data_IF_094202674186
#
_entry.id   IF_094202674186
#
_cell.length_a   1.000
_cell.length_b   1.000
_cell.length_c   1.000
_cell.angle_alpha   90.00
_cell.angle_beta   90.00
_cell.angle_gamma   90.00
#
_symmetry.space_group_name_H-M   'P 1'
#
loop_
_entity.id
_entity.type
_entity.pdbx_description
1 polymer ?
#
# COMPACT_ATOMS: atom_id res chain seq x y z
N UNK A 1 -11.42 -40.24 -15.90
CA UNK A 1 -10.82 -39.57 -17.11
C UNK A 1 -9.59 -39.68 -17.22
N UNK A 2 -8.98 -40.55 -17.64
CA UNK A 2 -7.31 -41.04 -17.57
C UNK A 2 -6.47 -39.80 -17.40
N UNK A 3 -5.62 -39.70 -16.64
CA UNK A 3 -4.64 -38.88 -16.40
C UNK A 3 -3.03 -39.44 -17.15
N UNK A 4 -3.84 -39.60 -18.42
CA UNK A 4 -2.29 -39.16 -19.61
C UNK A 4 -1.35 -38.00 -19.22
N UNK A 5 -0.03 -38.24 -18.48
CA UNK A 5 0.74 -37.56 -18.12
C UNK A 5 0.94 -36.98 -19.95
N UNK A 6 0.19 -35.75 -20.33
CA UNK A 6 0.84 -34.89 -21.56
C UNK A 6 2.11 -34.07 -21.28
N UNK A 7 2.88 -33.88 -22.69
CA UNK A 7 3.95 -33.56 -22.23
C UNK A 7 3.50 -31.94 -22.80
N UNK A 8 4.62 -30.93 -22.20
CA UNK A 8 4.57 -29.84 -22.32
C UNK A 8 4.21 -29.22 -23.83
N UNK A 9 4.99 -29.78 -24.74
CA UNK A 9 4.78 -29.22 -26.11
C UNK A 9 2.82 -29.83 -26.93
N UNK A 10 2.51 -30.90 -26.21
CA UNK A 10 1.39 -31.51 -26.17
C UNK A 10 0.37 -30.38 -26.07
N UNK A 11 0.32 -30.10 -24.90
CA UNK A 11 -0.50 -29.01 -24.28
C UNK A 11 -0.55 -27.76 -24.85
N UNK A 12 0.20 -27.26 -25.16
CA UNK A 12 0.67 -25.93 -25.71
C UNK A 12 0.11 -25.70 -26.98
N UNK A 13 0.35 -27.01 -28.20
CA UNK A 13 -0.21 -27.39 -28.71
C UNK A 13 -1.86 -27.04 -28.91
N UNK A 14 -3.11 -27.75 -27.99
CA UNK A 14 -3.94 -27.66 -27.76
C UNK A 14 -4.36 -26.53 -27.00
N UNK A 15 -3.96 -25.84 -26.38
CA UNK A 15 -4.33 -24.45 -25.84
C UNK A 15 -4.15 -23.18 -26.87
N UNK A 16 -2.96 -23.37 -27.57
CA UNK A 16 -3.03 -22.69 -29.13
C UNK A 16 -3.68 -23.17 -30.12
N UNK A 17 -4.18 -24.37 -30.69
CA UNK A 17 -4.77 -24.85 -31.86
C UNK A 17 -6.56 -24.72 -31.66
N UNK A 18 -6.89 -25.09 -30.39
CA UNK A 18 -7.95 -25.63 -29.88
C UNK A 18 -8.64 -24.49 -28.97
N UNK A 19 -8.17 -23.78 -28.48
CA UNK A 19 -8.44 -22.95 -27.30
C UNK A 19 -8.40 -24.13 -26.28
N UNK A 20 -8.64 -24.84 -25.79
CA UNK A 20 -8.55 -26.02 -24.83
C UNK A 20 -8.52 -25.68 -23.52
N UNK A 21 -9.11 -25.53 -22.74
CA UNK A 21 -9.15 -24.91 -21.45
C UNK A 21 -8.89 -25.82 -20.57
N UNK A 22 -9.26 -27.39 -20.91
CA UNK A 22 -8.60 -28.41 -20.05
C UNK A 22 -7.09 -28.58 -20.01
N UNK A 23 -6.68 -28.64 -21.18
CA UNK A 23 -5.09 -28.86 -22.06
C UNK A 23 -4.52 -27.36 -20.61
N UNK A 24 -5.01 -26.22 -20.36
CA UNK A 24 -4.55 -25.09 -19.75
C UNK A 24 -4.34 -25.26 -18.39
N UNK A 25 -5.38 -26.13 -17.78
CA UNK A 25 -5.65 -26.53 -16.76
C UNK A 25 -4.58 -27.40 -15.68
N UNK A 26 -4.28 -27.89 -17.13
CA UNK A 26 -3.31 -29.24 -16.34
C UNK A 26 -1.94 -28.83 -16.84
N UNK A 27 -1.52 -27.57 -17.80
CA UNK A 27 -0.77 -26.99 -17.63
C UNK A 27 -0.42 -25.80 -16.05
N UNK A 28 -1.42 -25.44 -15.99
CA UNK A 28 -1.59 -24.78 -14.80
C UNK A 28 -1.43 -25.51 -13.61
N UNK A 29 -2.12 -26.51 -13.28
CA UNK A 29 -1.52 -27.72 -12.87
C UNK A 29 -0.08 -28.22 -12.41
N UNK A 30 0.41 -28.03 -13.24
CA UNK A 30 2.30 -28.19 -13.27
C UNK A 30 2.87 -27.58 -12.91
N UNK A 31 2.34 -26.03 -13.56
CA UNK A 31 3.37 -24.67 -13.24
C UNK A 31 3.10 -24.07 -12.13
N UNK A 32 1.71 -24.48 -11.55
CA UNK A 32 1.93 -23.08 -10.17
C UNK A 32 2.39 -22.72 -9.02
N UNK A 33 3.30 -24.20 -9.12
CA UNK A 33 4.31 -24.38 -7.73
C UNK A 33 5.89 -23.52 -8.46
N UNK A 34 6.21 -23.85 -9.11
CA UNK A 34 7.06 -22.98 -10.19
C UNK A 34 6.85 -21.30 -10.13
N UNK A 35 5.67 -20.80 -10.45
CA UNK A 35 5.10 -19.64 -9.95
C UNK A 35 5.46 -18.90 -8.66
N UNK A 36 4.89 -20.09 -7.62
CA UNK A 36 4.95 -19.44 -6.36
C UNK A 36 6.17 -19.48 -5.72
N UNK A 37 7.30 -20.33 -6.45
CA UNK A 37 8.87 -20.24 -6.00
C UNK A 37 9.88 -18.90 -6.76
N UNK A 38 9.15 -18.68 -7.93
CA UNK A 38 9.32 -17.43 -8.28
C UNK A 38 9.27 -16.21 -7.42
N UNK A 39 7.59 -15.75 -7.32
CA UNK A 39 6.95 -15.18 -6.20
C UNK A 39 7.80 -14.98 -4.63
N UNK A 40 8.09 -16.32 -4.67
CA UNK A 40 8.85 -15.96 -3.39
C UNK A 40 10.27 -15.69 -3.16
N UNK A 41 10.91 -15.78 -4.74
CA UNK A 41 12.61 -15.31 -5.17
C UNK A 41 12.44 -14.02 -4.96
N UNK A 42 11.23 -12.68 -4.87
CA UNK A 42 11.26 -11.83 -5.81
C UNK A 42 11.59 -11.03 -4.56
N UNK A 43 11.66 -11.37 -3.03
CA UNK A 43 11.52 -10.48 -1.99
C UNK A 43 11.34 -9.31 -1.75
N UNK A 44 9.63 -9.32 -2.36
CA UNK A 44 8.51 -8.40 -2.19
C UNK A 44 7.44 -8.67 -1.07
N UNK A 45 6.81 -7.48 -0.35
CA UNK A 45 5.76 -7.92 0.69
C UNK A 45 5.15 -8.69 0.27
N UNK A 46 5.11 -9.33 1.59
CA UNK A 46 3.57 -10.44 1.77
C UNK A 46 2.23 -10.15 0.93
N UNK A 47 2.06 -8.98 1.07
CA UNK A 47 0.54 -8.16 0.67
C UNK A 47 0.71 -8.36 -1.07
N UNK A 48 1.55 -7.96 -1.41
CA UNK A 48 1.57 -8.50 -3.00
C UNK A 48 1.49 -9.27 -3.87
N UNK A 49 1.98 -10.93 -2.79
CA UNK A 49 2.43 -12.03 -3.04
C UNK A 49 1.15 -12.52 -3.95
N UNK A 50 -0.14 -12.68 -3.60
CA UNK A 50 -1.23 -13.28 -4.52
C UNK A 50 -1.39 -12.47 -5.73
N UNK A 51 -1.13 -10.92 -5.90
CA UNK A 51 -1.23 -10.14 -6.86
C UNK A 51 -0.52 -11.01 -8.35
N UNK A 52 1.52 -10.72 -7.67
CA UNK A 52 2.34 -11.68 -8.52
C UNK A 52 1.80 -13.15 -9.05
N UNK A 53 1.08 -13.61 -8.04
CA UNK A 53 1.12 -15.41 -8.43
C UNK A 53 -0.22 -15.07 -10.01
N UNK A 54 -0.97 -13.69 -9.18
CA UNK A 54 -2.35 -14.17 -10.76
C UNK A 54 -1.44 -13.55 -11.46
N UNK A 55 -0.12 -12.56 -11.32
CA UNK A 55 0.10 -12.32 -12.79
C UNK A 55 0.91 -13.22 -13.69
N UNK A 56 1.51 -14.33 -12.59
CA UNK A 56 2.73 -15.66 -13.09
C UNK A 56 1.28 -16.65 -13.59
N UNK A 57 0.34 -16.61 -13.37
CA UNK A 57 -0.38 -17.59 -14.04
C UNK A 57 -0.79 -16.74 -15.36
N UNK A 58 -0.70 -15.54 -15.47
CA UNK A 58 -1.65 -14.69 -16.74
C UNK A 58 -0.50 -14.97 -17.90
N UNK A 59 0.80 -14.61 -17.49
CA UNK A 59 2.42 -14.90 -18.03
C UNK A 59 1.96 -16.24 -18.71
N UNK A 60 2.07 -17.47 -17.85
CA UNK A 60 1.79 -18.56 -18.17
C UNK A 60 0.58 -19.12 -19.61
N UNK A 61 -0.54 -17.98 -19.45
CA UNK A 61 -1.09 -19.01 -20.55
C UNK A 61 -0.60 -17.79 -21.79
N UNK A 62 0.07 -16.87 -21.52
CA UNK A 62 0.44 -15.68 -22.08
C UNK A 62 1.86 -16.82 -22.86
N UNK A 63 3.05 -17.66 -22.36
CA UNK A 63 4.05 -18.75 -22.39
C UNK A 63 3.08 -19.39 -23.70
N UNK A 64 1.86 -20.16 -23.31
CA UNK A 64 1.18 -21.38 -24.05
C UNK A 64 1.15 -20.60 -25.09
N UNK A 65 0.97 -19.62 -25.61
CA UNK A 65 0.06 -19.15 -26.79
C UNK A 65 1.57 -18.47 -27.79
N UNK A 66 2.41 -17.87 -27.33
CA UNK A 66 3.97 -17.25 -27.87
C UNK A 66 4.64 -18.19 -27.82
N UNK A 67 5.00 -19.57 -27.12
CA UNK A 67 5.78 -20.78 -27.48
C UNK A 67 5.82 -21.20 -28.77
N UNK A 68 7.51 -21.28 -28.99
CA UNK A 68 7.60 -21.49 -30.71
C UNK A 68 8.73 -22.35 -29.87
N UNK A 69 8.97 -23.59 -30.68
CA UNK A 69 9.31 -24.63 -30.43
C UNK A 69 10.79 -24.62 -32.09
N UNK A 70 10.47 -24.11 -32.51
CA UNK A 70 11.80 -23.77 -33.42
C UNK A 70 13.04 -22.71 -32.99
N UNK A 71 12.88 -22.32 -32.05
CA UNK A 71 13.90 -21.72 -30.74
C UNK A 71 14.92 -22.44 -30.44
N UNK A 72 15.00 -23.64 -30.44
CA UNK A 72 15.51 -25.01 -29.37
C UNK A 72 15.45 -24.58 -28.00
N UNK A 73 14.76 -23.75 -27.04
CA UNK A 73 14.42 -24.24 -26.02
C UNK A 73 13.07 -24.63 -25.80
N UNK A 74 13.25 -25.62 -24.51
CA UNK A 74 12.31 -26.07 -23.84
C UNK A 74 11.48 -24.93 -23.15
N UNK A 75 9.70 -25.39 -23.16
CA UNK A 75 8.56 -24.90 -22.81
C UNK A 75 9.02 -24.08 -21.19
N UNK A 76 9.43 -25.23 -20.54
CA UNK A 76 9.94 -24.80 -19.01
C UNK A 76 10.96 -23.41 -18.90
N UNK A 77 11.66 -23.81 -20.09
CA UNK A 77 13.40 -22.32 -19.80
C UNK A 77 12.52 -21.42 -20.47
N UNK A 78 11.35 -21.35 -21.46
CA UNK A 78 10.71 -20.27 -22.23
C UNK A 78 10.37 -19.23 -21.26
N UNK A 79 9.11 -20.27 -20.46
CA UNK A 79 8.36 -19.73 -19.32
C UNK A 79 8.95 -18.91 -18.13
N UNK A 80 10.28 -19.76 -17.50
CA UNK A 80 10.87 -19.14 -16.57
C UNK A 80 11.42 -17.93 -16.45
N UNK A 81 11.86 -17.66 -18.57
CA UNK A 81 12.47 -16.37 -18.61
C UNK A 81 12.02 -15.61 -18.76
N UNK A 82 10.54 -15.37 -19.27
CA UNK A 82 9.32 -14.41 -19.49
C UNK A 82 9.05 -13.71 -18.02
N UNK A 83 8.71 -15.31 -17.29
CA UNK A 83 8.01 -14.94 -16.04
C UNK A 83 8.94 -13.91 -14.61
N UNK A 84 10.29 -13.88 -14.99
CA UNK A 84 11.14 -13.56 -14.42
C UNK A 84 11.01 -11.92 -15.12
N UNK A 85 11.64 -11.78 -16.34
CA UNK A 85 11.41 -10.64 -16.54
C UNK A 85 9.71 -9.64 -16.70
N UNK A 86 9.30 -10.48 -16.27
CA UNK A 86 7.30 -9.75 -16.15
C UNK A 86 7.88 -9.24 -14.28
N UNK A 87 8.10 -10.55 -13.69
CA UNK A 87 8.15 -9.68 -12.11
C UNK A 87 9.46 -9.04 -11.62
N UNK A 88 10.24 -8.69 -12.89
CA UNK A 88 10.87 -7.39 -12.39
C UNK A 88 10.70 -6.11 -13.21
N UNK A 89 9.39 -6.30 -14.35
CA UNK A 89 8.92 -4.93 -14.90
C UNK A 89 7.77 -4.56 -13.68
N UNK A 90 7.14 -5.66 -13.03
CA UNK A 90 5.58 -5.67 -12.32
C UNK A 90 7.11 -4.69 -10.63
N UNK A 91 8.28 -5.32 -10.28
CA UNK A 91 8.68 -4.73 -9.19
C UNK A 91 9.17 -3.28 -9.25
N UNK A 92 9.49 -2.89 -10.92
CA UNK A 92 10.25 -1.16 -10.75
C UNK A 92 8.78 -0.45 -11.16
N UNK A 93 7.47 -0.94 -10.92
CA UNK A 93 6.16 -0.06 -11.10
C UNK A 93 5.71 -0.50 -9.53
N UNK A 94 5.87 -1.10 -8.71
CA UNK A 94 5.70 -0.87 -7.28
C UNK A 94 5.70 0.57 -6.83
N UNK A 95 4.26 0.71 -5.90
CA UNK A 95 5.05 1.81 -5.03
C UNK A 95 5.92 2.56 -4.45
N UNK A 96 6.86 3.19 -4.24
CA UNK A 96 7.81 3.47 -3.46
C UNK A 96 7.57 4.36 -2.22
N UNK A 97 6.76 5.03 -2.14
CA UNK A 97 6.34 5.35 -0.74
C UNK A 97 4.80 4.48 -0.34
N UNK A 98 4.86 4.32 1.04
CA UNK A 98 3.29 3.65 1.42
C UNK A 98 2.47 5.18 1.94
N UNK A 99 1.53 5.58 1.35
CA UNK A 99 0.50 6.44 1.88
C UNK A 99 -0.20 5.90 3.03
N UNK A 100 -0.17 6.03 4.31
CA UNK A 100 -0.42 5.79 5.27
C UNK A 100 -1.54 6.97 5.06
N UNK A 101 -3.38 6.78 5.74
CA UNK A 101 -4.43 7.21 5.88
C UNK A 101 -4.29 8.04 7.03
N UNK A 102 -4.47 9.46 6.80
CA UNK A 102 -4.33 10.30 8.13
C UNK A 102 -5.27 10.18 9.35
N UNK A 103 -4.95 9.38 10.49
CA UNK A 103 -5.23 9.19 11.26
C UNK A 103 -6.62 9.83 12.13
N UNK A 104 -6.43 10.81 11.44
CA UNK A 104 -7.28 12.33 11.94
C UNK A 104 -8.89 11.95 11.16
N UNK A 105 -9.44 10.62 9.97
CA UNK A 105 -9.95 10.57 9.60
C UNK A 105 -10.66 10.23 10.37
N UNK A 106 -11.31 9.99 11.21
CA UNK A 106 -12.46 9.69 12.86
C UNK A 106 -12.44 10.68 13.19
N UNK A 107 -11.61 11.92 13.16
CA UNK A 107 -11.79 13.28 14.03
C UNK A 107 -12.87 13.97 12.98
N UNK A 108 -12.83 14.17 11.65
CA UNK A 108 -13.68 14.24 10.86
C UNK A 108 -15.27 14.01 10.99
N UNK A 109 -15.77 12.93 11.76
CA UNK A 109 -16.80 11.70 11.71
C UNK A 109 -17.48 11.93 12.93
N UNK A 110 -16.58 11.96 14.23
CA UNK A 110 -16.96 12.47 15.50
C UNK A 110 -17.66 13.95 16.05
N UNK A 111 -19.09 13.45 15.77
CA UNK A 111 -19.82 14.15 16.66
C UNK A 111 -19.29 15.20 17.69
N UNK A 112 -18.13 16.07 17.90
CA UNK A 112 -18.39 16.51 19.35
C UNK A 112 -19.18 17.39 19.38
N UNK A 113 -20.36 16.74 20.49
CA UNK A 113 -20.74 17.99 21.10
C UNK A 113 -20.26 19.41 21.40
N UNK A 114 -20.39 20.43 20.54
CA UNK A 114 -19.41 21.46 21.34
C UNK A 114 -19.24 21.68 22.33
N UNK A 115 -17.64 20.81 22.94
CA UNK A 115 -17.22 21.04 24.15
C UNK A 115 -17.26 22.75 24.75
N UNK A 116 -18.02 23.29 25.26
CA UNK A 116 -17.99 24.60 25.64
C UNK A 116 -16.40 24.73 25.93
N UNK A 117 -15.99 25.20 25.58
CA UNK A 117 -13.96 25.07 25.81
C UNK A 117 -14.29 26.52 27.04
N UNK A 118 -15.07 26.92 27.07
CA UNK A 118 -15.45 28.37 28.08
C UNK A 118 -15.29 28.03 29.58
N UNK A 119 -15.28 26.37 29.81
CA UNK A 119 -14.83 26.37 31.52
C UNK A 119 -13.17 26.40 31.32
N UNK A 120 -12.23 26.01 30.29
CA UNK A 120 -10.94 26.19 29.96
C UNK A 120 -10.26 27.70 29.73
N UNK A 121 -11.48 28.81 29.40
CA UNK A 121 -10.50 30.08 28.85
C UNK A 121 -11.16 31.19 30.08
N UNK A 122 -12.22 30.29 30.80
CA UNK A 122 -12.26 31.54 32.11
C UNK A 122 -11.18 31.42 33.36
N UNK A 123 -10.27 30.27 33.55
CA UNK A 123 -8.96 30.25 34.58
C UNK A 123 -7.76 31.04 33.68
N UNK A 124 -7.91 31.68 32.00
CA UNK A 124 -6.74 31.67 30.95
C UNK A 124 -6.95 33.10 31.28
N UNK A 125 -5.37 33.67 31.65
CA UNK A 125 -5.10 35.39 31.30
C UNK A 125 -5.63 35.74 29.81
N UNK A 126 -5.68 37.06 29.49
CA UNK A 126 -5.99 37.40 28.13
C UNK A 126 -5.12 36.85 26.93
N UNK A 127 -3.78 37.21 27.02
CA UNK A 127 -3.26 36.46 26.63
C UNK A 127 -2.99 34.73 26.69
N UNK A 128 -3.19 34.01 27.33
CA UNK A 128 -3.21 33.04 27.38
C UNK A 128 -4.46 32.59 26.38
N UNK A 129 -5.70 33.22 25.94
CA UNK A 129 -6.82 33.36 25.36
C UNK A 129 -7.08 33.52 24.29
N UNK A 130 -5.77 34.43 23.59
CA UNK A 130 -5.26 34.65 22.73
C UNK A 130 -4.41 33.73 21.89
N UNK A 131 -3.28 32.53 22.53
CA UNK A 131 -2.54 31.49 22.36
C UNK A 131 -3.71 30.52 22.19
N UNK A 132 -4.90 30.51 23.29
CA UNK A 132 -5.37 29.13 23.21
C UNK A 132 -6.57 29.13 21.72
N UNK A 133 -6.56 30.53 20.99
CA UNK A 133 -7.75 30.59 19.73
C UNK A 133 -6.89 30.37 18.36
N UNK A 134 -5.50 30.84 18.40
CA UNK A 134 -4.47 30.79 17.52
C UNK A 134 -3.82 29.11 17.32
N UNK A 135 -3.29 28.44 18.70
CA UNK A 135 -2.68 27.31 18.37
C UNK A 135 -3.86 26.11 18.51
N UNK A 136 -4.81 26.36 19.35
CA UNK A 136 -5.62 25.69 19.90
C UNK A 136 -6.80 25.22 18.83
N UNK A 137 -7.51 26.06 18.10
CA UNK A 137 -8.59 26.43 17.64
C UNK A 137 -8.44 26.68 16.31
N UNK A 138 -7.36 27.88 16.17
CA UNK A 138 -7.14 27.28 14.39
C UNK A 138 -5.83 26.85 13.75
N UNK A 139 -5.13 26.05 15.08
CA UNK A 139 -4.13 25.57 14.34
C UNK A 139 -2.59 25.94 13.49
N UNK A 140 -2.52 27.28 14.29
CA UNK A 140 -1.60 28.30 13.72
C UNK A 140 -0.44 27.30 14.38
N UNK A 141 0.72 27.81 13.03
CA UNK A 141 2.33 27.80 13.48
C UNK A 141 2.76 28.66 14.93
N UNK A 142 3.67 28.39 15.28
CA UNK A 142 4.20 28.55 16.85
C UNK A 142 4.84 30.02 16.17
N UNK A 143 5.50 30.41 14.62
CA UNK A 143 6.13 31.08 14.15
C UNK A 143 5.34 32.17 13.72
N UNK A 144 4.37 32.32 13.09
CA UNK A 144 2.98 32.76 12.82
C UNK A 144 2.67 33.35 13.37
N UNK A 145 2.19 32.92 14.82
CA UNK A 145 1.96 33.55 16.26
C UNK A 145 2.74 34.32 16.74
N UNK A 146 4.15 33.99 16.31
CA UNK A 146 5.17 35.18 16.80
C UNK A 146 5.25 36.27 16.06
N UNK A 147 4.85 36.29 15.15
CA UNK A 147 5.17 37.74 14.33
C UNK A 147 3.77 38.31 14.67
N UNK A 148 2.47 37.88 14.70
CA UNK A 148 1.52 38.41 15.07
C UNK A 148 1.17 39.01 16.40
N UNK A 149 1.76 38.13 16.82
CA UNK A 149 1.71 38.95 18.60
C UNK A 149 3.00 40.14 19.28
N UNK A 150 3.60 39.93 17.90
CA UNK A 150 5.22 40.80 18.21
C UNK A 150 5.96 40.09 19.04
N UNK A 151 5.71 38.77 19.47
CA UNK A 151 6.36 38.11 20.97
C UNK A 151 7.45 36.85 20.88
N UNK A 152 8.19 36.40 21.78
CA UNK A 152 9.49 35.62 21.20
C UNK A 152 8.58 34.31 21.63
N UNK A 153 9.36 33.19 20.75
CA UNK A 153 8.51 32.24 20.43
C UNK A 153 8.64 31.14 21.99
N UNK A 154 9.65 31.65 22.75
CA UNK A 154 9.70 30.84 23.84
C UNK A 154 8.44 31.10 24.73
N UNK A 155 7.83 32.72 24.98
CA UNK A 155 6.92 33.24 25.12
C UNK A 155 5.12 32.24 25.05
N UNK A 156 5.39 31.87 23.98
CA UNK A 156 4.44 30.88 23.35
C UNK A 156 4.23 29.73 23.99
N UNK A 157 5.41 29.22 23.85
CA UNK A 157 5.86 27.48 24.32
C UNK A 157 5.15 27.70 25.76
N UNK A 158 5.61 28.40 26.65
CA UNK A 158 5.14 28.44 27.89
C UNK A 158 3.95 28.82 28.01
N UNK A 159 2.81 30.09 27.54
CA UNK A 159 2.04 30.05 27.51
C UNK A 159 0.79 28.40 27.10
N UNK A 160 1.28 27.87 26.19
CA UNK A 160 0.90 27.03 25.84
C UNK A 160 0.95 25.35 26.95
N UNK A 161 2.55 25.62 27.04
CA UNK A 161 2.21 24.86 28.39
C UNK A 161 1.53 25.24 29.67
N UNK A 162 1.55 26.20 30.03
CA UNK A 162 0.54 26.62 31.23
C UNK A 162 -1.12 26.63 30.76
N UNK A 163 -1.29 26.46 29.71
CA UNK A 163 -2.92 26.14 29.27
C UNK A 163 -3.13 24.58 29.51
N UNK A 164 -1.97 23.81 28.82
CA UNK A 164 -2.34 22.35 29.03
C UNK A 164 -1.94 22.17 30.57
N UNK A 165 -1.16 22.51 31.55
CA UNK A 165 -1.43 22.08 32.98
C UNK A 165 -2.78 22.97 33.55
N UNK A 166 -3.34 23.62 33.15
CA UNK A 166 -4.46 24.17 34.03
C UNK A 166 -5.43 22.84 33.23
N UNK A 167 -6.20 23.14 32.16
CA UNK A 167 -6.87 21.65 31.28
C UNK A 167 -6.22 20.79 32.13
N UNK A 168 -5.51 19.87 32.41
CA UNK A 168 -5.10 18.57 33.01
C UNK A 168 -5.09 19.07 34.84
N UNK A 169 -6.00 19.87 35.34
CA UNK A 169 -6.30 20.32 36.95
C UNK A 169 -7.50 19.95 36.96
N UNK A 170 -8.32 20.69 35.66
CA UNK A 170 -9.58 20.28 35.38
C UNK A 170 -10.52 19.25 35.41
N UNK A 171 -9.77 18.30 34.87
CA UNK A 171 -10.25 16.71 34.65
C UNK A 171 -9.25 15.89 36.47
#
# INVERSE_FOLDING_TARGET
MQYKIMNDYELVYLIKSQADTIAFDFLFQKYHKLIWKYVHLMHIDQKEHDDFYQEGIQVLYKAAMTFDESKNKTFTRYFELILKRHFYALISKLPKYQLYEDSNFMECFAYHEPETYDEVTDLCSEFEKDIFQYYFIEKQAVKRISKQMSCEPKKIYNAIFRIKEKYKNMI
#
